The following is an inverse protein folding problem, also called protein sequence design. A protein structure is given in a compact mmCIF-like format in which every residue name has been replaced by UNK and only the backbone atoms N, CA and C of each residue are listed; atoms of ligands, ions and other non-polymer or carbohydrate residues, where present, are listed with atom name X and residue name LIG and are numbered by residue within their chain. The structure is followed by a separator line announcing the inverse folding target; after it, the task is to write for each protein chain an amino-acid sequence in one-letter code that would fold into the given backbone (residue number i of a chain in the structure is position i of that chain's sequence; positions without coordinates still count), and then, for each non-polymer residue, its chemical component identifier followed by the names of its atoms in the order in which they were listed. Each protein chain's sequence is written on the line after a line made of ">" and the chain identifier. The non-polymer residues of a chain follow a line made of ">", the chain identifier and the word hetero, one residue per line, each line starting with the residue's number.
data_IF_325579244090
#
_entry.id   IF_325579244090
#
_cell.length_a   1.000
_cell.length_b   1.000
_cell.length_c   1.000
_cell.angle_alpha   90.00
_cell.angle_beta   90.00
_cell.angle_gamma   90.00
#
_symmetry.space_group_name_H-M   'P 1'
#
loop_
_entity.id
_entity.type
_entity.pdbx_description
1 polymer ?
2 polymer ?
3 water ?
#
# COMPACT_ATOMS: atom_id res chain seq x y z
N UNK A 2 9.73 -25.08 -14.94
CA UNK A 2 9.23 -23.75 -15.23
C UNK A 2 8.23 -23.34 -14.17
N UNK A 3 7.42 -24.31 -13.73
CA UNK A 3 6.30 -24.05 -12.83
C UNK A 3 6.44 -24.86 -11.54
N UNK A 4 5.96 -24.33 -10.43
CA UNK A 4 6.01 -25.05 -9.15
C UNK A 4 4.89 -24.61 -8.21
N UNK A 5 4.66 -25.40 -7.16
CA UNK A 5 3.70 -25.05 -6.16
C UNK A 5 4.47 -24.32 -5.10
N UNK A 6 3.85 -23.31 -4.50
CA UNK A 6 4.46 -22.68 -3.34
C UNK A 6 4.10 -23.48 -2.10
N UNK A 7 4.10 -22.82 -0.94
CA UNK A 7 3.78 -23.45 0.34
C UNK A 7 2.79 -22.61 1.15
N UNK A 8 2.03 -23.27 2.02
CA UNK A 8 1.13 -22.63 2.97
C UNK A 8 1.64 -22.46 4.40
N UNK A 9 2.91 -22.76 4.67
CA UNK A 9 3.41 -22.86 6.06
C UNK A 9 3.44 -21.57 6.91
N UNK A 10 3.43 -20.39 6.28
CA UNK A 10 3.47 -19.12 7.00
C UNK A 10 4.61 -19.03 8.02
N UNK A 11 4.32 -18.56 9.23
CA UNK A 11 5.37 -18.35 10.24
C UNK A 11 5.62 -19.59 11.08
N UNK A 12 4.91 -20.67 10.76
CA UNK A 12 5.02 -21.92 11.52
C UNK A 12 6.39 -22.59 11.41
N UNK A 13 6.89 -23.06 12.55
CA UNK A 13 8.19 -23.73 12.64
C UNK A 13 8.29 -24.99 11.78
N UNK A 14 9.38 -25.11 11.02
CA UNK A 14 9.58 -26.27 10.14
C UNK A 14 9.68 -27.56 10.94
N UNK A 17 12.83 -29.59 9.93
CA UNK A 17 13.98 -28.74 10.28
C UNK A 17 15.19 -28.97 9.37
N UNK A 19 16.66 -30.60 6.54
CA UNK A 19 15.55 -31.28 5.87
C UNK A 19 14.50 -30.31 5.29
N UNK A 20 14.24 -29.25 6.04
CA UNK A 20 13.44 -28.12 5.60
C UNK A 20 14.09 -27.43 4.37
N UNK A 21 15.39 -27.20 4.48
CA UNK A 21 16.16 -26.61 3.39
C UNK A 21 16.15 -27.49 2.15
N UNK A 22 16.23 -28.80 2.36
CA UNK A 22 16.18 -29.73 1.24
C UNK A 22 14.85 -29.68 0.52
N UNK A 23 13.76 -29.67 1.27
CA UNK A 23 12.46 -29.53 0.66
C UNK A 23 12.34 -28.25 -0.15
N UNK A 24 12.80 -27.13 0.42
CA UNK A 24 12.82 -25.88 -0.36
C UNK A 24 13.62 -26.03 -1.67
N UNK A 25 14.78 -26.70 -1.59
CA UNK A 25 15.60 -26.89 -2.78
C UNK A 25 14.89 -27.72 -3.85
N UNK A 26 14.41 -28.90 -3.46
CA UNK A 26 13.75 -29.82 -4.37
C UNK A 26 12.52 -29.18 -4.98
N UNK A 27 11.92 -28.27 -4.23
CA UNK A 27 10.73 -27.55 -4.67
C UNK A 27 11.08 -26.50 -5.72
N UNK A 28 11.91 -25.54 -5.34
CA UNK A 28 12.13 -24.39 -6.22
C UNK A 28 13.26 -24.51 -7.24
N UNK A 29 14.10 -25.56 -7.15
CA UNK A 29 15.25 -25.66 -8.07
C UNK A 29 14.76 -25.60 -9.51
N UNK A 30 15.28 -24.66 -10.27
CA UNK A 30 14.87 -24.50 -11.64
C UNK A 30 13.56 -23.76 -11.85
N UNK A 31 12.76 -23.56 -10.81
CA UNK A 31 11.42 -22.98 -10.98
C UNK A 31 11.42 -21.50 -11.36
N UNK A 32 10.79 -21.19 -12.48
CA UNK A 32 10.53 -19.81 -12.93
C UNK A 32 9.27 -19.13 -12.38
N UNK A 33 8.17 -19.87 -12.32
CA UNK A 33 6.87 -19.33 -11.96
C UNK A 33 6.30 -20.08 -10.75
N UNK A 34 5.99 -19.36 -9.67
CA UNK A 34 5.45 -19.99 -8.47
C UNK A 34 3.94 -19.83 -8.33
N UNK A 35 3.29 -20.98 -8.32
CA UNK A 35 1.86 -21.17 -8.45
C UNK A 35 1.14 -21.09 -7.12
N UNK A 36 1.86 -20.55 -6.16
CA UNK A 36 1.45 -20.48 -4.78
C UNK A 36 2.29 -19.38 -4.14
N UNK A 37 2.34 -19.39 -2.82
CA UNK A 37 3.15 -18.45 -2.09
C UNK A 37 4.61 -18.85 -1.96
N UNK A 38 5.51 -17.90 -2.16
CA UNK A 38 6.90 -18.22 -1.92
C UNK A 38 7.21 -17.88 -0.46
N UNK A 39 7.45 -18.91 0.35
CA UNK A 39 7.72 -18.67 1.76
C UNK A 39 9.12 -19.16 2.08
N UNK A 40 10.01 -18.22 2.40
CA UNK A 40 11.38 -18.54 2.75
C UNK A 40 11.61 -18.13 4.19
N UNK A 41 11.73 -19.11 5.09
CA UNK A 41 11.71 -18.84 6.52
C UNK A 41 12.69 -19.72 7.30
N UNK A 42 13.24 -19.16 8.37
CA UNK A 42 14.11 -19.90 9.28
C UNK A 42 15.35 -20.48 8.61
N UNK A 43 15.88 -19.76 7.64
CA UNK A 43 17.10 -20.15 6.97
C UNK A 43 18.34 -19.70 7.74
N UNK A 44 19.29 -20.62 7.94
CA UNK A 44 20.48 -20.23 8.70
C UNK A 44 21.48 -19.48 7.83
N UNK A 45 22.55 -19.01 8.44
CA UNK A 45 23.54 -18.16 7.78
C UNK A 45 24.30 -18.87 6.64
N UNK A 46 24.57 -20.17 6.79
CA UNK A 46 25.36 -20.93 5.82
C UNK A 46 24.52 -21.46 4.65
N UNK A 47 23.23 -21.18 4.67
CA UNK A 47 22.29 -21.76 3.71
C UNK A 47 22.58 -21.36 2.26
N UNK A 48 22.53 -22.32 1.35
CA UNK A 48 22.77 -22.03 -0.07
C UNK A 48 21.44 -21.93 -0.79
N UNK A 49 21.10 -20.70 -1.18
CA UNK A 49 19.81 -20.35 -1.79
C UNK A 49 19.79 -20.25 -3.31
N UNK A 50 20.90 -20.61 -3.94
CA UNK A 50 21.10 -20.36 -5.36
C UNK A 50 20.00 -20.95 -6.24
N UNK A 51 19.22 -21.88 -5.69
CA UNK A 51 18.19 -22.56 -6.45
C UNK A 51 16.95 -21.67 -6.62
N UNK A 52 16.98 -20.48 -6.04
CA UNK A 52 15.94 -19.47 -6.19
C UNK A 52 16.21 -18.55 -7.38
N UNK A 53 17.39 -18.67 -7.97
CA UNK A 53 17.86 -17.74 -9.00
C UNK A 53 16.93 -17.60 -10.22
N UNK A 54 16.13 -18.63 -10.50
CA UNK A 54 15.28 -18.62 -11.70
C UNK A 54 13.89 -18.05 -11.51
N UNK A 55 13.50 -17.83 -10.24
CA UNK A 55 12.15 -17.36 -9.96
C UNK A 55 11.88 -16.01 -10.62
N UNK A 56 10.76 -15.95 -11.32
CA UNK A 56 10.38 -14.83 -12.15
C UNK A 56 9.10 -14.22 -11.61
N UNK A 57 8.09 -15.07 -11.52
CA UNK A 57 6.76 -14.67 -11.05
C UNK A 57 6.38 -15.38 -9.74
N UNK A 58 5.55 -14.71 -8.93
CA UNK A 58 4.89 -15.32 -7.77
C UNK A 58 3.41 -14.97 -7.79
N UNK A 59 2.53 -15.96 -7.87
CA UNK A 59 1.10 -15.71 -8.00
C UNK A 59 0.47 -15.36 -6.66
N UNK A 60 1.04 -15.93 -5.61
CA UNK A 60 0.66 -15.68 -4.24
C UNK A 60 1.40 -14.49 -3.67
N UNK A 61 1.70 -14.60 -2.38
CA UNK A 61 2.51 -13.61 -1.68
C UNK A 61 3.92 -14.14 -1.47
N UNK A 62 4.87 -13.22 -1.39
CA UNK A 62 6.22 -13.56 -0.98
C UNK A 62 6.40 -13.32 0.53
N UNK A 63 6.86 -14.32 1.25
CA UNK A 63 7.13 -14.19 2.69
C UNK A 63 8.57 -14.54 2.98
N UNK A 64 9.28 -13.60 3.59
CA UNK A 64 10.68 -13.79 3.96
C UNK A 64 10.83 -13.47 5.43
N UNK A 65 11.10 -14.47 6.25
CA UNK A 65 11.00 -14.25 7.69
C UNK A 65 11.90 -15.14 8.54
N UNK A 66 12.34 -14.59 9.66
CA UNK A 66 13.14 -15.33 10.63
C UNK A 66 14.34 -16.03 10.02
N UNK A 67 14.96 -15.39 9.03
CA UNK A 67 16.15 -15.93 8.38
C UNK A 67 17.44 -15.34 8.96
N UNK A 68 18.50 -16.15 9.04
CA UNK A 68 19.80 -15.59 9.33
C UNK A 68 20.64 -15.27 8.10
N UNK A 69 20.22 -15.74 6.93
CA UNK A 69 21.01 -15.52 5.71
C UNK A 69 21.15 -14.05 5.44
N UNK A 70 22.29 -13.66 4.89
CA UNK A 70 22.54 -12.26 4.59
C UNK A 70 21.96 -11.83 3.26
N UNK A 71 21.71 -12.81 2.39
CA UNK A 71 21.20 -12.52 1.07
C UNK A 71 20.22 -13.57 0.58
N UNK A 72 19.25 -13.12 -0.20
CA UNK A 72 18.20 -13.92 -0.81
C UNK A 72 18.15 -13.64 -2.33
N UNK A 73 18.82 -14.50 -3.14
CA UNK A 73 19.00 -14.30 -4.59
C UNK A 73 17.68 -14.35 -5.37
N UNK A 74 16.87 -13.32 -5.14
CA UNK A 74 15.61 -13.06 -5.84
C UNK A 74 15.71 -12.07 -7.03
N UNK A 75 16.95 -11.76 -7.43
CA UNK A 75 17.19 -10.74 -8.44
C UNK A 75 16.38 -10.91 -9.74
N UNK A 76 15.84 -12.10 -9.98
CA UNK A 76 15.09 -12.35 -11.22
C UNK A 76 13.56 -12.17 -11.15
N UNK A 77 13.04 -11.70 -10.02
CA UNK A 77 11.59 -11.70 -9.80
C UNK A 77 10.98 -10.39 -10.26
N UNK A 78 10.24 -10.46 -11.36
CA UNK A 78 9.55 -9.29 -11.94
C UNK A 78 8.19 -8.94 -11.33
N UNK A 79 7.44 -9.95 -10.92
CA UNK A 79 6.05 -9.71 -10.58
C UNK A 79 5.56 -10.58 -9.42
N UNK A 80 4.78 -9.96 -8.54
CA UNK A 80 4.03 -10.71 -7.55
C UNK A 80 2.54 -10.42 -7.82
N UNK A 81 1.76 -11.45 -8.08
CA UNK A 81 0.34 -11.29 -8.46
C UNK A 81 -0.56 -11.04 -7.25
N UNK A 82 -0.21 -11.65 -6.13
CA UNK A 82 -0.92 -11.42 -4.89
C UNK A 82 -2.35 -11.93 -4.91
N UNK A 83 -2.53 -13.11 -5.47
CA UNK A 83 -3.87 -13.71 -5.59
C UNK A 83 -4.19 -14.33 -4.25
N UNK A 84 -3.15 -14.50 -3.46
CA UNK A 84 -3.26 -14.84 -2.06
C UNK A 84 -2.36 -13.83 -1.36
N UNK A 85 -2.73 -13.41 -0.15
CA UNK A 85 -2.04 -12.32 0.53
C UNK A 85 -1.67 -12.69 1.95
N UNK A 86 -0.46 -12.35 2.37
CA UNK A 86 -0.03 -12.64 3.73
C UNK A 86 -0.83 -11.75 4.68
N UNK A 87 -1.42 -12.35 5.71
CA UNK A 87 -2.28 -11.63 6.66
C UNK A 87 -3.38 -10.90 5.89
N UNK A 88 -3.75 -11.45 4.72
CA UNK A 88 -4.79 -10.90 3.85
C UNK A 88 -4.51 -9.47 3.42
N UNK A 89 -3.26 -9.07 3.49
CA UNK A 89 -2.86 -7.68 3.21
C UNK A 89 -1.69 -7.51 2.24
N UNK A 90 -0.56 -8.11 2.60
CA UNK A 90 0.71 -7.90 1.91
C UNK A 90 1.12 -8.99 0.93
N UNK A 91 1.49 -8.55 -0.27
CA UNK A 91 2.07 -9.42 -1.27
C UNK A 91 3.57 -9.65 -0.99
N UNK A 92 4.20 -8.69 -0.32
CA UNK A 92 5.60 -8.80 0.06
C UNK A 92 5.78 -8.58 1.56
N UNK A 93 6.31 -9.59 2.26
CA UNK A 93 6.51 -9.50 3.69
C UNK A 93 7.90 -9.98 4.12
N UNK A 94 8.71 -9.06 4.65
CA UNK A 94 10.04 -9.38 5.07
C UNK A 94 10.14 -9.06 6.57
N UNK A 95 10.21 -10.10 7.39
CA UNK A 95 9.98 -9.94 8.82
C UNK A 95 11.05 -10.60 9.65
N UNK A 96 11.55 -9.90 10.64
CA UNK A 96 12.38 -10.53 11.67
C UNK A 96 13.63 -11.24 11.16
N UNK A 97 14.26 -10.72 10.11
CA UNK A 97 15.44 -11.41 9.63
C UNK A 97 16.66 -10.83 10.32
N UNK A 98 17.21 -11.59 11.25
CA UNK A 98 18.23 -11.08 12.16
C UNK A 98 18.16 -11.77 13.51
N UNK A 99 18.86 -11.21 14.49
CA UNK A 99 18.94 -11.84 15.81
C UNK A 99 19.09 -10.81 16.93
N UNK A 111 30.78 -10.50 12.55
CA UNK A 111 29.74 -10.06 11.60
C UNK A 111 28.39 -10.77 11.81
N UNK A 112 27.34 -10.00 12.11
CA UNK A 112 26.00 -10.53 12.45
C UNK A 112 25.19 -11.03 11.25
N UNK A 113 24.24 -11.90 11.52
CA UNK A 113 23.43 -12.50 10.48
C UNK A 113 22.25 -11.63 10.09
N UNK A 114 21.51 -12.06 9.08
CA UNK A 114 20.31 -11.36 8.70
C UNK A 114 20.44 -10.57 7.42
N UNK A 115 19.30 -10.36 6.76
CA UNK A 115 19.28 -9.84 5.41
C UNK A 115 19.93 -8.45 5.35
N UNK A 116 20.91 -8.31 4.48
CA UNK A 116 21.56 -7.02 4.24
C UNK A 116 20.77 -6.15 3.27
N UNK A 117 20.36 -6.74 2.16
CA UNK A 117 19.73 -6.01 1.06
C UNK A 117 18.68 -6.87 0.39
N UNK A 118 17.58 -6.25 -0.02
CA UNK A 118 16.54 -6.97 -0.74
C UNK A 118 17.00 -7.37 -2.13
N UNK A 119 17.66 -6.44 -2.81
CA UNK A 119 18.17 -6.68 -4.14
C UNK A 119 17.15 -7.23 -5.12
N UNK A 120 15.94 -6.67 -5.17
CA UNK A 120 15.03 -7.21 -6.14
C UNK A 120 15.09 -6.25 -7.29
N UNK A 121 15.90 -6.63 -8.27
CA UNK A 121 16.32 -5.72 -9.32
C UNK A 121 15.25 -5.67 -10.37
N UNK A 122 14.57 -6.80 -10.52
CA UNK A 122 13.60 -6.98 -11.56
C UNK A 122 12.17 -6.69 -11.10
N UNK A 123 11.96 -6.34 -9.83
CA UNK A 123 10.59 -6.25 -9.35
C UNK A 123 9.93 -4.98 -9.89
N UNK A 124 8.84 -5.19 -10.62
CA UNK A 124 8.18 -4.17 -11.42
C UNK A 124 6.75 -3.97 -10.98
N UNK A 125 5.94 -5.03 -11.07
CA UNK A 125 4.54 -4.93 -10.69
C UNK A 125 4.20 -5.78 -9.47
N UNK A 126 3.55 -5.17 -8.49
CA UNK A 126 2.84 -5.91 -7.46
C UNK A 126 1.35 -5.70 -7.71
N UNK A 127 0.67 -6.75 -8.16
CA UNK A 127 -0.67 -6.62 -8.73
C UNK A 127 -1.73 -6.31 -7.69
N UNK A 128 -1.71 -7.09 -6.61
CA UNK A 128 -2.65 -6.92 -5.52
C UNK A 128 -1.88 -7.07 -4.19
N UNK A 129 -2.29 -6.33 -3.16
CA UNK A 129 -1.67 -6.44 -1.85
C UNK A 129 -0.53 -5.46 -1.59
N UNK A 130 -0.19 -5.27 -0.31
CA UNK A 130 0.80 -4.29 0.09
C UNK A 130 2.19 -4.81 0.41
N UNK A 131 2.96 -3.97 1.10
CA UNK A 131 4.34 -4.30 1.47
C UNK A 131 4.53 -4.19 2.98
N UNK A 132 5.15 -5.20 3.57
CA UNK A 132 5.43 -5.19 5.00
C UNK A 132 6.89 -5.57 5.23
N UNK A 133 7.65 -4.63 5.78
CA UNK A 133 9.04 -4.87 6.09
C UNK A 133 9.29 -4.38 7.52
N UNK A 134 9.58 -5.30 8.43
CA UNK A 134 9.64 -4.99 9.86
C UNK A 134 10.72 -5.81 10.54
N UNK A 135 11.40 -5.15 11.49
CA UNK A 135 12.36 -5.79 12.37
C UNK A 135 13.43 -6.57 11.58
N UNK A 136 14.07 -5.89 10.64
CA UNK A 136 15.22 -6.45 9.94
C UNK A 136 16.43 -5.58 10.23
N UNK A 137 17.15 -5.92 11.31
CA UNK A 137 18.21 -5.07 11.88
C UNK A 137 19.41 -4.85 10.98
N UNK A 138 19.66 -5.74 10.04
CA UNK A 138 20.79 -5.54 9.13
C UNK A 138 20.43 -4.98 7.76
N UNK A 139 19.14 -4.78 7.52
CA UNK A 139 18.67 -4.45 6.18
C UNK A 139 18.78 -2.97 5.82
N UNK A 140 19.20 -2.69 4.60
CA UNK A 140 19.25 -1.32 4.12
C UNK A 140 18.45 -1.13 2.83
N UNK A 141 18.12 0.13 2.56
CA UNK A 141 17.55 0.57 1.30
C UNK A 141 16.07 0.35 1.09
N UNK A 142 15.44 -0.46 1.94
CA UNK A 142 14.00 -0.75 1.78
C UNK A 142 13.17 0.53 1.72
N UNK A 143 13.59 1.56 2.45
CA UNK A 143 12.84 2.81 2.52
C UNK A 143 13.11 3.78 1.37
N UNK A 144 14.08 3.47 0.51
CA UNK A 144 14.41 4.34 -0.60
C UNK A 144 13.64 4.02 -1.88
N UNK A 145 12.99 2.86 -1.90
CA UNK A 145 12.33 2.38 -3.10
C UNK A 145 11.00 3.10 -3.31
N UNK A 146 10.64 3.40 -4.55
CA UNK A 146 9.34 4.02 -4.73
C UNK A 146 8.39 2.87 -4.96
N UNK A 147 7.60 2.57 -3.94
CA UNK A 147 6.78 1.37 -3.99
C UNK A 147 5.53 1.63 -4.79
N UNK A 148 5.09 2.89 -4.81
CA UNK A 148 3.92 3.26 -5.59
C UNK A 148 4.12 2.98 -7.08
N UNK A 149 5.34 3.13 -7.56
CA UNK A 149 5.64 2.83 -8.95
C UNK A 149 5.50 1.33 -9.24
N UNK A 150 5.78 0.52 -8.22
CA UNK A 150 5.73 -0.92 -8.38
C UNK A 150 4.29 -1.44 -8.29
N UNK A 151 3.51 -0.91 -7.36
CA UNK A 151 2.10 -1.27 -7.23
C UNK A 151 1.42 -1.00 -8.57
N UNK A 152 0.48 -1.86 -8.94
CA UNK A 152 -0.23 -1.75 -10.21
C UNK A 152 -1.22 -0.59 -10.14
N UNK A 153 -1.89 -0.30 -11.24
CA UNK A 153 -2.78 0.86 -11.31
C UNK A 153 -3.94 0.78 -10.32
N UNK A 154 -4.49 -0.42 -10.11
CA UNK A 154 -5.61 -0.54 -9.19
C UNK A 154 -5.21 -0.93 -7.77
N UNK A 155 -3.90 -1.05 -7.54
CA UNK A 155 -3.35 -1.36 -6.23
C UNK A 155 -2.85 -0.16 -5.37
N UNK A 156 -3.06 1.06 -5.85
CA UNK A 156 -2.50 2.26 -5.20
C UNK A 156 -2.82 2.42 -3.70
N UNK A 157 -3.90 1.78 -3.24
CA UNK A 157 -4.30 1.83 -1.83
C UNK A 157 -3.90 0.70 -0.88
N UNK A 158 -3.06 -0.22 -1.32
CA UNK A 158 -2.61 -1.28 -0.41
C UNK A 158 -1.75 -0.69 0.71
N UNK A 159 -1.68 -1.40 1.82
CA UNK A 159 -0.88 -0.95 2.95
C UNK A 159 0.62 -1.10 2.72
N UNK A 160 1.36 -0.04 2.98
CA UNK A 160 2.83 -0.12 3.02
C UNK A 160 3.34 0.19 4.44
N UNK A 161 3.83 -0.82 5.13
CA UNK A 161 4.39 -0.60 6.44
C UNK A 161 5.83 -1.09 6.47
N UNK A 162 6.77 -0.15 6.53
CA UNK A 162 8.17 -0.51 6.50
C UNK A 162 9.02 0.28 7.46
N UNK A 163 9.92 -0.41 8.14
CA UNK A 163 10.90 0.20 9.02
C UNK A 163 11.82 1.08 8.23
N UNK A 164 12.28 2.14 8.89
CA UNK A 164 13.35 2.95 8.37
C UNK A 164 14.51 2.87 9.36
N UNK A 170 24.04 2.34 6.95
CA UNK A 170 23.73 2.29 5.52
C UNK A 170 24.52 3.29 4.68
N UNK A 171 25.37 2.75 3.81
CA UNK A 171 26.03 3.55 2.79
C UNK A 171 24.96 4.08 1.82
N UNK A 172 25.27 5.16 1.10
CA UNK A 172 24.28 5.69 0.16
C UNK A 172 24.09 4.77 -1.03
N UNK A 173 23.04 4.96 -1.82
CA UNK A 173 22.83 4.18 -3.03
C UNK A 173 24.01 4.46 -3.94
N UNK A 174 24.28 3.54 -4.87
CA UNK A 174 25.25 3.84 -5.92
C UNK A 174 24.92 5.20 -6.56
N UNK A 175 25.94 6.04 -6.75
CA UNK A 175 25.85 7.37 -7.37
C UNK A 175 25.28 7.30 -8.79
N UNK A 176 25.23 6.11 -9.37
CA UNK A 176 24.71 5.90 -10.71
C UNK A 176 23.16 5.87 -10.73
N UNK A 177 22.54 6.05 -9.58
CA UNK A 177 21.08 6.14 -9.51
C UNK A 177 20.64 7.59 -9.51
N UNK A 180 17.89 8.70 -5.85
CA UNK A 180 18.67 7.92 -4.90
C UNK A 180 17.90 6.67 -4.46
N UNK A 181 17.32 5.97 -5.42
CA UNK A 181 16.50 4.82 -5.14
C UNK A 181 17.16 3.50 -5.54
N UNK A 182 17.40 2.62 -4.58
CA UNK A 182 18.12 1.40 -4.89
C UNK A 182 17.72 0.21 -4.02
N UNK A 183 18.00 -0.99 -4.55
CA UNK A 183 17.73 -2.23 -3.85
C UNK A 183 18.93 -2.71 -3.03
N UNK A 184 20.06 -2.04 -3.19
CA UNK A 184 21.31 -2.49 -2.62
C UNK A 184 22.38 -1.48 -2.95
N UNK A 185 23.63 -1.75 -2.57
CA UNK A 185 24.69 -0.76 -2.71
C UNK A 185 25.20 -0.62 -4.13
N UNK A 186 25.07 -1.68 -4.92
CA UNK A 186 25.66 -1.72 -6.25
C UNK A 186 24.84 -0.99 -7.30
N UNK A 187 25.53 -0.51 -8.33
CA UNK A 187 24.91 0.15 -9.47
C UNK A 187 23.85 -0.72 -10.13
N UNK A 188 24.05 -2.04 -10.08
CA UNK A 188 23.06 -3.01 -10.54
C UNK A 188 21.77 -2.97 -9.72
N UNK A 189 21.83 -2.37 -8.53
CA UNK A 189 20.68 -2.39 -7.64
C UNK A 189 19.76 -1.16 -7.69
N UNK A 190 20.03 -0.21 -8.59
CA UNK A 190 19.19 0.98 -8.73
C UNK A 190 17.79 0.60 -9.19
N UNK A 191 16.78 1.38 -8.81
CA UNK A 191 15.41 1.05 -9.19
C UNK A 191 15.19 1.23 -10.68
N UNK B 7 11.83 -4.20 17.26
CA UNK B 7 10.89 -5.01 18.05
C UNK B 7 9.42 -4.58 17.99
N UNK B 8 8.50 -5.51 18.29
CA UNK B 8 7.07 -5.22 18.33
C UNK B 8 6.72 -4.19 19.42
N UNK B 9 5.84 -3.26 19.07
CA UNK B 9 5.29 -2.29 20.02
C UNK B 9 3.78 -2.35 19.96
N UNK B 10 3.18 -2.29 21.14
CA UNK B 10 1.73 -2.28 21.30
C UNK B 10 0.97 -1.30 20.39
N UNK B 11 1.25 -0.02 20.52
CA UNK B 11 0.53 0.99 19.73
C UNK B 11 0.63 0.78 18.23
N UNK B 12 1.83 0.48 17.76
CA UNK B 12 2.07 0.22 16.34
C UNK B 12 1.29 -0.99 15.84
N UNK B 13 1.33 -2.08 16.60
CA UNK B 13 0.60 -3.28 16.19
C UNK B 13 -0.91 -3.02 16.14
N UNK B 14 -1.41 -2.26 17.10
CA UNK B 14 -2.84 -1.92 17.06
C UNK B 14 -3.17 -0.98 15.90
N UNK B 15 -2.22 -0.12 15.55
CA UNK B 15 -2.39 0.77 14.43
C UNK B 15 -2.44 -0.01 13.12
N UNK B 16 -1.51 -0.97 13.01
CA UNK B 16 -1.47 -1.88 11.89
C UNK B 16 -2.84 -2.56 11.76
N UNK B 17 -3.29 -3.20 12.86
CA UNK B 17 -4.55 -3.92 12.89
C UNK B 17 -5.68 -2.99 12.46
N UNK B 18 -5.63 -1.73 12.92
CA UNK B 18 -6.69 -0.77 12.59
C UNK B 18 -6.73 -0.40 11.10
N UNK B 19 -5.55 -0.20 10.50
CA UNK B 19 -5.50 0.08 9.08
C UNK B 19 -6.07 -1.13 8.33
N UNK B 20 -5.69 -2.31 8.80
CA UNK B 20 -6.11 -3.54 8.16
C UNK B 20 -7.62 -3.68 8.18
N UNK B 21 -8.19 -3.60 9.37
CA UNK B 21 -9.64 -3.69 9.57
C UNK B 21 -10.41 -2.60 8.82
N UNK B 22 -9.89 -1.37 8.81
CA UNK B 22 -10.64 -0.28 8.18
C UNK B 22 -10.67 -0.54 6.69
N UNK B 23 -9.57 -1.10 6.20
CA UNK B 23 -9.47 -1.41 4.78
C UNK B 23 -10.44 -2.54 4.44
N UNK B 24 -10.49 -3.56 5.28
CA UNK B 24 -11.27 -4.76 5.00
C UNK B 24 -12.77 -4.53 5.21
N UNK B 25 -13.13 -3.40 5.79
CA UNK B 25 -14.53 -3.14 6.12
C UNK B 25 -15.01 -3.93 7.32
N UNK B 26 -14.11 -4.28 8.23
CA UNK B 26 -14.56 -5.08 9.35
C UNK B 26 -14.96 -4.18 10.51
N UNK B 27 -16.27 -4.01 10.69
CA UNK B 27 -16.80 -3.05 11.64
C UNK B 27 -16.50 -3.45 13.06
N UNK B 28 -16.87 -4.69 13.41
CA UNK B 28 -16.65 -5.22 14.74
C UNK B 28 -15.21 -5.00 15.17
N UNK B 29 -14.28 -5.33 14.27
CA UNK B 29 -12.87 -5.19 14.56
C UNK B 29 -12.55 -3.74 14.84
N UNK B 30 -13.06 -2.85 13.99
CA UNK B 30 -12.78 -1.42 14.15
C UNK B 30 -13.29 -0.92 15.49
N UNK B 31 -14.53 -1.24 15.85
CA UNK B 31 -15.12 -0.76 17.11
C UNK B 31 -14.34 -1.31 18.29
N UNK B 32 -14.01 -2.59 18.22
CA UNK B 32 -13.23 -3.21 19.27
C UNK B 32 -11.89 -2.49 19.43
N UNK B 33 -11.22 -2.27 18.33
CA UNK B 33 -9.96 -1.57 18.31
C UNK B 33 -10.11 -0.15 18.91
N UNK B 34 -11.26 0.47 18.68
CA UNK B 34 -11.59 1.73 19.33
C UNK B 34 -11.66 1.60 20.86
N UNK B 35 -12.42 0.62 21.34
CA UNK B 35 -12.50 0.36 22.78
C UNK B 35 -11.17 -0.11 23.39
N UNK B 36 -10.23 -0.58 22.55
CA UNK B 36 -8.90 -0.96 23.04
C UNK B 36 -7.86 0.13 22.89
N UNK B 37 -8.26 1.29 22.39
CA UNK B 37 -7.40 2.45 22.35
C UNK B 37 -6.47 2.53 21.16
N UNK B 38 -6.77 1.78 20.11
CA UNK B 38 -6.01 1.87 18.88
C UNK B 38 -5.97 3.34 18.41
N UNK B 39 -4.85 3.78 17.87
CA UNK B 39 -4.72 5.17 17.44
C UNK B 39 -5.55 5.41 16.18
N UNK B 40 -6.52 6.31 16.27
CA UNK B 40 -7.43 6.54 15.15
C UNK B 40 -6.67 7.17 13.99
N UNK B 41 -5.54 7.81 14.32
CA UNK B 41 -4.72 8.52 13.33
C UNK B 41 -3.51 7.81 12.79
N UNK B 42 -3.35 6.54 13.16
CA UNK B 42 -2.26 5.70 12.66
C UNK B 42 -2.19 5.80 11.14
N UNK B 43 -0.99 5.76 10.59
CA UNK B 43 -0.85 5.78 9.14
C UNK B 43 0.27 4.88 8.65
N UNK B 44 0.23 4.53 7.37
CA UNK B 44 1.29 3.71 6.80
C UNK B 44 2.40 4.58 6.24
N UNK B 45 3.37 3.93 5.60
CA UNK B 45 4.54 4.58 5.02
C UNK B 45 4.16 5.75 4.11
N UNK B 46 3.01 5.62 3.44
CA UNK B 46 2.52 6.65 2.53
C UNK B 46 1.50 7.59 3.16
N UNK B 47 1.34 7.48 4.47
CA UNK B 47 0.49 8.39 5.21
C UNK B 47 -0.98 8.00 5.16
N UNK B 48 -1.26 6.79 4.66
CA UNK B 48 -2.62 6.31 4.56
C UNK B 48 -3.16 6.04 5.97
N UNK B 49 -4.24 6.73 6.32
CA UNK B 49 -4.96 6.58 7.57
C UNK B 49 -6.20 5.68 7.43
N UNK B 50 -6.72 5.16 8.56
CA UNK B 50 -7.91 4.31 8.48
C UNK B 50 -9.11 5.04 7.86
N UNK B 51 -9.19 6.34 8.14
CA UNK B 51 -10.23 7.15 7.52
C UNK B 51 -10.11 7.16 5.98
N UNK B 52 -8.87 7.22 5.47
CA UNK B 52 -8.62 7.22 4.02
C UNK B 52 -9.15 5.92 3.39
N UNK B 53 -8.68 4.81 3.93
CA UNK B 53 -9.13 3.48 3.54
C UNK B 53 -10.67 3.32 3.55
N UNK B 54 -11.31 3.69 4.66
CA UNK B 54 -12.75 3.52 4.76
C UNK B 54 -13.47 4.41 3.74
N UNK B 55 -13.07 5.68 3.69
CA UNK B 55 -13.62 6.62 2.71
C UNK B 55 -13.53 6.06 1.29
N UNK B 56 -12.38 5.51 0.94
CA UNK B 56 -12.16 5.04 -0.42
C UNK B 56 -12.88 3.74 -0.77
N UNK B 57 -12.89 2.79 0.16
CA UNK B 57 -13.49 1.49 -0.11
C UNK B 57 -14.97 1.42 0.26
N UNK B 58 -15.54 2.57 0.59
CA UNK B 58 -16.97 2.71 0.76
C UNK B 58 -17.54 2.20 2.07
N UNK B 59 -16.75 2.23 3.14
CA UNK B 59 -17.26 1.67 4.37
C UNK B 59 -17.79 2.82 5.23
N UNK B 60 -19.10 2.99 5.23
CA UNK B 60 -19.75 4.13 5.88
C UNK B 60 -19.78 4.04 7.39
N UNK B 61 -20.14 2.87 7.89
CA UNK B 61 -20.17 2.64 9.33
C UNK B 61 -18.80 2.99 9.90
N UNK B 62 -17.75 2.42 9.32
CA UNK B 62 -16.41 2.62 9.82
C UNK B 62 -15.97 4.10 9.74
N UNK B 63 -16.33 4.78 8.65
CA UNK B 63 -16.08 6.21 8.55
C UNK B 63 -16.72 6.97 9.71
N UNK B 64 -18.01 6.75 9.95
CA UNK B 64 -18.70 7.42 11.05
C UNK B 64 -18.04 7.10 12.40
N UNK B 65 -17.73 5.84 12.62
CA UNK B 65 -17.05 5.43 13.86
C UNK B 65 -15.71 6.17 14.05
N UNK B 66 -14.84 6.15 13.04
CA UNK B 66 -13.57 6.84 13.11
C UNK B 66 -13.77 8.34 13.39
N UNK B 67 -14.73 8.94 12.68
CA UNK B 67 -15.00 10.36 12.87
C UNK B 67 -15.37 10.67 14.31
N UNK B 68 -16.33 9.91 14.84
CA UNK B 68 -16.76 10.06 16.22
C UNK B 68 -15.63 9.83 17.23
N UNK B 69 -14.65 9.03 16.84
CA UNK B 69 -13.46 8.79 17.66
C UNK B 69 -12.32 9.76 17.35
N UNK B 70 -12.62 10.78 16.54
CA UNK B 70 -11.73 11.93 16.41
C UNK B 70 -10.68 11.84 15.34
N UNK B 71 -10.92 11.02 14.31
CA UNK B 71 -9.93 10.83 13.26
C UNK B 71 -9.79 12.14 12.49
N UNK B 72 -8.58 12.44 12.01
CA UNK B 72 -8.36 13.73 11.40
C UNK B 72 -9.00 13.72 10.02
N UNK B 73 -10.06 14.50 9.85
CA UNK B 73 -10.89 14.50 8.66
C UNK B 73 -10.09 15.00 7.47
N UNK B 74 -9.20 15.94 7.73
CA UNK B 74 -8.40 16.58 6.68
C UNK B 74 -6.99 16.01 6.47
N UNK B 75 -6.71 14.85 7.07
CA UNK B 75 -5.40 14.23 6.88
C UNK B 75 -5.03 14.06 5.39
N UNK B 76 -3.83 14.50 5.05
CA UNK B 76 -3.24 14.23 3.76
C UNK B 76 -2.33 13.00 3.86
N UNK B 77 -2.51 12.07 2.93
CA UNK B 77 -1.48 11.06 2.65
C UNK B 77 -0.60 11.54 1.51
N UNK B 78 0.12 10.60 0.90
CA UNK B 78 0.97 10.91 -0.24
C UNK B 78 0.23 11.69 -1.33
N UNK B 79 -1.06 11.41 -1.49
CA UNK B 79 -1.84 12.05 -2.54
C UNK B 79 -2.83 13.10 -2.03
N UNK B 80 -3.75 12.69 -1.17
CA UNK B 80 -4.93 13.51 -0.91
C UNK B 80 -5.57 13.26 0.46
N UNK B 81 -6.73 13.90 0.64
CA UNK B 81 -7.59 13.75 1.80
C UNK B 81 -8.65 12.68 1.55
N UNK B 82 -9.26 12.14 2.64
CA UNK B 82 -10.39 11.22 2.53
C UNK B 82 -11.55 11.72 1.65
N UNK B 83 -11.80 13.03 1.70
CA UNK B 83 -12.88 13.60 0.91
C UNK B 83 -12.61 13.43 -0.56
N UNK B 84 -11.34 13.58 -0.95
CA UNK B 84 -10.91 13.35 -2.33
C UNK B 84 -11.27 11.94 -2.74
N UNK B 85 -10.84 10.96 -1.93
CA UNK B 85 -11.05 9.56 -2.25
C UNK B 85 -12.53 9.26 -2.42
N UNK B 86 -13.35 9.67 -1.45
CA UNK B 86 -14.78 9.38 -1.51
C UNK B 86 -15.41 10.01 -2.73
N UNK B 87 -14.96 11.21 -3.08
CA UNK B 87 -15.52 11.92 -4.22
C UNK B 87 -15.09 11.26 -5.53
N UNK B 88 -13.89 10.70 -5.54
CA UNK B 88 -13.38 10.09 -6.75
C UNK B 88 -14.04 8.75 -6.94
N UNK B 89 -14.37 8.08 -5.84
CA UNK B 89 -14.90 6.72 -5.87
C UNK B 89 -16.41 6.69 -6.01
N UNK B 90 -17.04 7.86 -5.97
CA UNK B 90 -18.49 7.93 -6.06
C UNK B 90 -19.21 7.41 -4.83
N UNK B 91 -18.74 7.76 -3.63
CA UNK B 91 -19.51 7.44 -2.43
C UNK B 91 -20.19 8.70 -1.85
N UNK B 92 -21.47 8.87 -2.18
CA UNK B 92 -22.22 10.09 -1.88
C UNK B 92 -22.39 10.31 -0.39
N UNK B 93 -22.91 9.30 0.28
CA UNK B 93 -23.12 9.38 1.69
C UNK B 93 -21.82 9.67 2.46
N UNK B 94 -20.72 9.02 2.08
CA UNK B 94 -19.44 9.23 2.74
C UNK B 94 -19.01 10.68 2.55
N UNK B 95 -19.25 11.19 1.34
CA UNK B 95 -18.97 12.60 1.09
C UNK B 95 -19.77 13.49 2.05
N UNK B 96 -21.07 13.22 2.16
CA UNK B 96 -21.95 13.99 3.04
C UNK B 96 -21.54 13.94 4.51
N UNK B 97 -21.24 12.74 5.00
CA UNK B 97 -20.77 12.60 6.37
C UNK B 97 -19.44 13.33 6.58
N UNK B 98 -18.48 13.05 5.70
CA UNK B 98 -17.18 13.71 5.76
C UNK B 98 -17.33 15.22 5.91
N UNK B 99 -18.15 15.81 5.03
CA UNK B 99 -18.41 17.25 5.07
C UNK B 99 -19.08 17.66 6.39
N UNK B 100 -20.08 16.90 6.81
CA UNK B 100 -20.76 17.14 8.07
C UNK B 100 -19.74 17.27 9.21
N UNK B 101 -18.67 16.49 9.11
CA UNK B 101 -17.64 16.46 10.16
C UNK B 101 -16.50 17.47 9.96
N UNK B 102 -16.65 18.36 8.98
CA UNK B 102 -15.69 19.43 8.78
C UNK B 102 -14.61 19.17 7.75
N UNK B 103 -14.85 18.21 6.87
CA UNK B 103 -13.89 17.96 5.79
C UNK B 103 -13.85 19.21 4.94
N UNK B 104 -12.66 19.64 4.54
CA UNK B 104 -12.52 20.86 3.76
C UNK B 104 -12.95 20.56 2.32
N UNK B 105 -13.99 21.27 1.86
CA UNK B 105 -14.56 21.02 0.54
C UNK B 105 -13.57 21.36 -0.56
N UNK B 106 -12.69 22.32 -0.26
CA UNK B 106 -11.69 22.80 -1.23
C UNK B 106 -10.25 22.34 -1.09
N UNK B 107 -9.96 21.40 -0.20
CA UNK B 107 -8.60 20.88 -0.04
C UNK B 107 -8.02 20.48 -1.39
N UNK B 108 -6.74 20.79 -1.60
CA UNK B 108 -6.14 20.51 -2.89
C UNK B 108 -5.07 19.44 -2.73
N UNK B 109 -5.10 18.43 -3.58
CA UNK B 109 -4.17 17.30 -3.43
C UNK B 109 -2.80 17.64 -4.01
N UNK B 110 -1.94 16.64 -4.11
CA UNK B 110 -0.60 16.86 -4.60
C UNK B 110 -0.56 17.35 -6.05
N UNK B 111 -1.63 17.13 -6.79
CA UNK B 111 -1.71 17.71 -8.14
C UNK B 111 -2.55 19.00 -8.19
N UNK B 112 -2.98 19.47 -7.03
CA UNK B 112 -3.82 20.65 -6.98
C UNK B 112 -5.26 20.35 -7.36
N UNK B 113 -5.67 19.09 -7.29
CA UNK B 113 -7.06 18.73 -7.53
C UNK B 113 -7.89 19.01 -6.28
N UNK B 114 -9.09 19.55 -6.46
CA UNK B 114 -10.02 19.62 -5.35
C UNK B 114 -10.95 18.41 -5.49
N UNK B 115 -11.83 18.18 -4.50
CA UNK B 115 -12.73 17.03 -4.70
C UNK B 115 -13.71 17.29 -5.85
N UNK B 116 -14.01 18.56 -6.10
CA UNK B 116 -14.88 18.89 -7.21
C UNK B 116 -14.21 18.46 -8.51
N UNK B 117 -12.90 18.69 -8.62
CA UNK B 117 -12.13 18.22 -9.78
C UNK B 117 -12.36 16.73 -10.01
N UNK B 118 -12.26 15.93 -8.96
CA UNK B 118 -12.29 14.48 -9.08
C UNK B 118 -13.70 13.93 -9.35
N UNK B 119 -14.69 14.52 -8.70
CA UNK B 119 -16.07 14.13 -8.95
C UNK B 119 -16.45 14.48 -10.39
N UNK B 120 -15.94 15.61 -10.90
CA UNK B 120 -16.26 16.01 -12.25
C UNK B 120 -15.53 15.13 -13.25
N UNK B 121 -14.29 14.78 -12.93
CA UNK B 121 -13.52 13.88 -13.77
C UNK B 121 -14.17 12.50 -13.84
N UNK B 122 -14.67 12.03 -12.71
CA UNK B 122 -15.22 10.67 -12.62
C UNK B 122 -16.72 10.57 -12.91
N UNK B 123 -17.33 11.66 -13.33
CA UNK B 123 -18.72 11.63 -13.75
C UNK B 123 -19.66 11.27 -12.63
N UNK B 124 -19.39 11.81 -11.44
CA UNK B 124 -20.35 11.67 -10.37
C UNK B 124 -21.07 13.00 -10.17
N UNK B 125 -22.30 13.05 -10.66
CA UNK B 125 -23.06 14.30 -10.65
C UNK B 125 -23.63 14.69 -9.29
N UNK B 126 -24.22 13.72 -8.60
CA UNK B 126 -24.90 13.98 -7.33
C UNK B 126 -23.87 14.48 -6.32
N UNK B 127 -22.67 13.92 -6.40
CA UNK B 127 -21.56 14.34 -5.56
C UNK B 127 -21.12 15.76 -5.96
N UNK B 128 -21.06 16.04 -7.27
CA UNK B 128 -20.76 17.41 -7.70
C UNK B 128 -21.74 18.41 -7.07
N UNK B 129 -23.03 18.10 -7.13
CA UNK B 129 -24.05 18.95 -6.51
C UNK B 129 -23.82 19.11 -5.00
N UNK B 130 -23.56 18.01 -4.28
CA UNK B 130 -23.36 18.12 -2.85
C UNK B 130 -22.15 19.00 -2.52
N UNK B 131 -21.07 18.84 -3.30
CA UNK B 131 -19.88 19.67 -3.15
C UNK B 131 -20.19 21.15 -3.36
N UNK B 132 -20.86 21.46 -4.48
CA UNK B 132 -21.25 22.83 -4.81
C UNK B 132 -22.09 23.44 -3.70
N UNK B 133 -23.08 22.70 -3.25
CA UNK B 133 -23.99 23.15 -2.20
C UNK B 133 -23.23 23.41 -0.90
N UNK B 134 -22.08 22.73 -0.73
CA UNK B 134 -21.23 22.88 0.44
C UNK B 134 -20.08 23.90 0.33
N UNK B 135 -20.06 24.65 -0.76
CA UNK B 135 -19.08 25.72 -0.94
C UNK B 135 -17.90 25.45 -1.87
N UNK B 136 -17.97 24.38 -2.67
CA UNK B 136 -16.90 24.08 -3.63
C UNK B 136 -16.71 25.19 -4.65
N UNK B 137 -15.45 25.49 -4.94
CA UNK B 137 -15.09 26.56 -5.86
C UNK B 137 -14.92 26.03 -7.29
N UNK B 138 -15.77 26.47 -8.21
CA UNK B 138 -15.74 26.01 -9.61
C UNK B 138 -14.53 26.53 -10.37
N UNK B 139 -13.88 27.55 -9.82
CA UNK B 139 -12.75 28.19 -10.46
C UNK B 139 -11.40 27.58 -10.04
N UNK B 140 -11.44 26.64 -9.10
CA UNK B 140 -10.21 25.98 -8.64
C UNK B 140 -9.44 25.40 -9.82
N UNK B 141 -8.14 25.67 -9.86
CA UNK B 141 -7.31 25.23 -10.98
C UNK B 141 -6.25 24.26 -10.50
N UNK B 142 -6.09 23.13 -11.19
CA UNK B 142 -5.14 22.14 -10.75
C UNK B 142 -3.77 22.49 -11.32
N UNK B 143 -2.78 21.65 -11.05
CA UNK B 143 -1.42 21.99 -11.47
C UNK B 143 -1.28 22.03 -13.00
N UNK B 144 -2.30 21.54 -13.69
CA UNK B 144 -2.34 21.59 -15.14
C UNK B 144 -3.08 22.83 -15.65
N UNK B 145 -3.50 23.69 -14.72
CA UNK B 145 -4.27 24.87 -15.05
C UNK B 145 -5.70 24.51 -15.38
N UNK B 146 -6.06 23.27 -15.11
CA UNK B 146 -7.37 22.73 -15.44
C UNK B 146 -8.38 22.89 -14.31
N UNK B 147 -9.63 23.06 -14.70
CA UNK B 147 -10.65 23.50 -13.80
C UNK B 147 -11.59 22.30 -13.68
N UNK B 148 -12.58 22.33 -12.79
CA UNK B 148 -13.50 21.17 -12.76
C UNK B 148 -14.34 21.03 -14.04
N UNK B 149 -14.86 22.15 -14.54
CA UNK B 149 -15.51 22.19 -15.84
C UNK B 149 -14.62 21.53 -16.91
N UNK B 150 -13.35 21.93 -16.94
CA UNK B 150 -12.38 21.35 -17.85
C UNK B 150 -12.38 19.83 -17.77
N UNK B 151 -12.30 19.29 -16.56
CA UNK B 151 -12.20 17.84 -16.40
C UNK B 151 -13.49 17.14 -16.83
N UNK B 152 -14.62 17.76 -16.55
CA UNK B 152 -15.89 17.18 -16.94
C UNK B 152 -15.98 17.09 -18.46
N UNK B 153 -15.60 18.17 -19.13
CA UNK B 153 -15.62 18.20 -20.59
C UNK B 153 -14.63 17.19 -21.17
N UNK B 154 -13.41 17.20 -20.66
CA UNK B 154 -12.39 16.26 -21.09
C UNK B 154 -12.80 14.80 -20.87
N UNK B 155 -13.63 14.57 -19.87
CA UNK B 155 -14.11 13.22 -19.55
C UNK B 155 -15.52 12.75 -20.04
N UNK B 156 -16.16 13.55 -20.90
CA UNK B 156 -17.39 13.09 -21.54
C UNK B 156 -18.55 13.26 -20.58
N UNK B 157 -18.34 14.19 -19.68
CA UNK B 157 -19.23 14.53 -18.58
C UNK B 157 -20.18 15.70 -18.77
N UNK B 158 -20.51 16.03 -20.02
CA UNK B 158 -21.19 17.29 -20.36
C UNK B 158 -22.32 17.73 -19.44
N UNK B 159 -23.12 16.80 -18.94
CA UNK B 159 -24.17 17.15 -17.97
C UNK B 159 -23.59 17.85 -16.74
N UNK B 160 -22.53 17.25 -16.20
CA UNK B 160 -21.83 17.82 -15.05
C UNK B 160 -21.27 19.18 -15.41
N UNK B 161 -20.71 19.27 -16.61
CA UNK B 161 -20.23 20.54 -17.14
C UNK B 161 -21.31 21.62 -17.14
N UNK B 162 -22.52 21.27 -17.56
CA UNK B 162 -23.63 22.22 -17.60
C UNK B 162 -23.90 22.71 -16.18
N UNK B 163 -23.93 21.78 -15.22
CA UNK B 163 -24.16 22.18 -13.84
C UNK B 163 -23.10 23.17 -13.35
N UNK B 164 -21.84 22.85 -13.63
CA UNK B 164 -20.73 23.71 -13.22
C UNK B 164 -20.85 25.10 -13.84
N UNK B 165 -21.12 25.14 -15.15
CA UNK B 165 -21.26 26.38 -15.89
C UNK B 165 -22.38 27.24 -15.29
N UNK B 166 -23.48 26.60 -14.91
CA UNK B 166 -24.60 27.31 -14.29
C UNK B 166 -24.25 27.81 -12.88
N UNK B 167 -23.36 27.11 -12.19
CA UNK B 167 -22.99 27.46 -10.82
C UNK B 167 -21.94 28.56 -10.75
N UNK B 168 -21.41 28.95 -11.90
CA UNK B 168 -20.47 30.06 -11.97
C UNK B 168 -21.21 31.36 -12.27
#
# INVERSE_FOLDING_TARGET
>A
HQVCTGTDMKLRLPASPETHLDMLRHLYQGCQVVQGNLELTYLPTDASLSFLQDIQEVQGYVLIAHNQVRQVPLQRLRIVRGTQLFEDNYALAVLDNGDPLDNTTPVTGASPGGLRELQLRSLTEILKGGVLIQRNPQLCYQDTILWKDIFHKNNQLALTLIDTDRSRACHPCSPMCKGSRCWGESSEDCQSLTRTVA
>B
MRGSHHHHHHGSDLGKKLLEAARAGQDDEVRILMANGADVNAHDFYGITPLHLAANFGHLEIVEVLLKHGADVNAFDYDNTPLHLAADAGHLEIVEVLLKYGADVNASDRDGHTPLHLAAREGHLEIVEVLLKNGADVNAQDKFGKTPFDLAIDNGNEDIAEVLQKAAKLN
#
